data_IF_957963094655
#
_entry.id   IF_957963094655
#
_cell.length_a   1.000
_cell.length_b   1.000
_cell.length_c   1.000
_cell.angle_alpha   90.00
_cell.angle_beta   90.00
_cell.angle_gamma   90.00
#
_symmetry.space_group_name_H-M   'P 1'
#
loop_
_entity.id
_entity.type
_entity.pdbx_description
1 polymer ?
#
# COMPACT_ATOMS: atom_id res chain seq x y z
N UNK A 1 -5.71 61.57 -3.43
CA UNK A 1 -7.22 62.23 -3.06
C UNK A 1 -8.27 60.91 -2.65
N UNK A 2 -8.30 60.65 -1.61
CA UNK A 2 -9.15 59.41 -0.91
C UNK A 2 -10.34 59.93 -0.63
N UNK A 3 -11.20 59.14 -1.17
CA UNK A 3 -12.29 58.51 -1.54
C UNK A 3 -13.18 57.98 -0.76
N UNK A 4 -13.89 58.12 0.74
CA UNK A 4 -14.57 58.02 1.62
C UNK A 4 -15.54 57.06 1.63
N UNK A 5 -15.96 56.00 1.79
CA UNK A 5 -16.94 54.92 2.03
C UNK A 5 -18.23 54.94 2.46
N UNK A 6 -18.50 57.11 2.74
CA UNK A 6 -19.71 56.92 3.37
C UNK A 6 -20.84 57.36 2.42
N UNK A 7 -21.09 57.55 1.17
CA UNK A 7 -22.39 58.36 0.51
C UNK A 7 -22.92 56.85 -0.63
N UNK A 8 -23.32 56.00 0.24
CA UNK A 8 -23.89 55.33 -0.72
C UNK A 8 -25.56 54.48 -0.36
N UNK A 9 -26.35 55.20 0.82
CA UNK A 9 -27.22 55.34 1.49
C UNK A 9 -28.20 56.65 1.86
N UNK A 10 -28.27 56.91 0.77
CA UNK A 10 -29.95 57.79 0.50
C UNK A 10 -30.36 57.96 -0.55
N UNK A 11 -31.70 57.28 -0.53
CA UNK A 11 -32.58 57.93 -1.95
C UNK A 11 -33.06 55.84 -2.74
N UNK A 12 -34.18 55.94 -2.12
CA UNK A 12 -35.69 56.11 -2.89
C UNK A 12 -36.61 54.72 -1.99
N UNK A 13 -37.20 55.21 -1.12
CA UNK A 13 -38.59 54.53 -1.40
C UNK A 13 -39.98 55.21 -2.09
N UNK A 14 -40.60 53.96 -2.75
CA UNK A 14 -41.54 54.29 -3.26
C UNK A 14 -41.98 53.75 -4.73
N UNK A 15 -42.88 52.54 -4.59
CA UNK A 15 -43.15 51.98 -5.90
C UNK A 15 -43.67 50.19 -5.12
N UNK A 16 -45.27 50.38 -4.58
CA UNK A 16 -45.73 48.71 -3.97
C UNK A 16 -45.84 48.29 -5.70
N UNK A 17 -45.88 47.01 -6.32
CA UNK A 17 -46.04 46.40 -7.54
C UNK A 17 -45.41 44.82 -7.00
N UNK A 18 -46.25 44.40 -6.44
CA UNK A 18 -46.65 42.65 -6.08
C UNK A 18 -46.21 41.60 -7.52
N UNK A 19 -45.03 41.45 -7.28
CA UNK A 19 -44.62 40.00 -8.67
C UNK A 19 -44.45 39.19 -7.52
N UNK A 20 -44.87 37.87 -7.11
CA UNK A 20 -44.71 36.79 -6.70
C UNK A 20 -43.82 36.19 -7.35
N UNK A 21 -42.43 36.37 -7.65
CA UNK A 21 -41.36 35.38 -8.60
C UNK A 21 -41.56 34.32 -7.80
N UNK A 22 -42.32 32.94 -7.74
CA UNK A 22 -42.11 31.80 -6.99
C UNK A 22 -40.12 31.34 -7.53
N UNK A 23 -39.24 31.85 -6.54
CA UNK A 23 -38.37 31.35 -6.12
C UNK A 23 -39.01 29.74 -6.20
N UNK A 24 -38.20 28.69 -7.25
CA UNK A 24 -38.63 27.46 -7.35
C UNK A 24 -37.00 26.96 -6.43
N UNK A 25 -36.86 26.42 -5.52
CA UNK A 25 -35.80 25.96 -4.55
C UNK A 25 -35.16 25.04 -6.50
N UNK A 26 -34.31 25.40 -6.18
CA UNK A 26 -33.38 24.65 -7.16
C UNK A 26 -33.11 23.44 -6.26
N UNK A 27 -33.54 22.12 -5.94
CA UNK A 27 -33.17 21.12 -5.76
C UNK A 27 -32.02 20.69 -6.42
N UNK A 28 -30.48 20.86 -5.03
CA UNK A 28 -29.50 20.51 -5.49
C UNK A 28 -29.22 18.94 -5.78
N UNK A 29 -28.57 18.97 -6.87
CA UNK A 29 -28.95 17.42 -7.44
C UNK A 29 -28.32 16.74 -6.55
N UNK A 30 -28.42 15.30 -6.19
CA UNK A 30 -27.61 14.81 -5.44
C UNK A 30 -26.09 14.80 -5.81
N UNK A 31 -25.13 15.41 -5.03
CA UNK A 31 -23.78 14.74 -5.36
C UNK A 31 -23.46 13.66 -4.90
N UNK A 32 -22.74 13.14 -5.88
CA UNK A 32 -22.37 11.33 -5.37
C UNK A 32 -21.88 11.26 -4.74
N UNK A 33 -21.79 10.49 -3.47
CA UNK A 33 -20.84 10.51 -2.31
C UNK A 33 -18.71 10.48 -3.24
N UNK A 34 -18.11 11.02 -2.00
CA UNK A 34 -16.50 10.99 -3.14
C UNK A 34 -16.42 9.44 -2.85
N UNK A 35 -15.40 9.14 -3.95
CA UNK A 35 -14.80 7.54 -4.53
C UNK A 35 -13.44 8.00 -4.10
N UNK A 36 -12.70 6.54 -3.57
CA UNK A 36 -10.98 6.84 -3.19
C UNK A 36 -10.87 6.44 -4.71
N UNK A 37 -9.63 7.70 -4.27
CA UNK A 37 -8.50 7.57 -5.14
C UNK A 37 -7.35 6.79 -5.07
N UNK A 38 -7.35 5.76 -6.04
CA UNK A 38 -6.18 4.76 -6.49
C UNK A 38 -4.30 4.69 -6.11
N UNK A 39 -4.43 6.41 -6.35
CA UNK A 39 -3.38 6.80 -6.42
C UNK A 39 -3.17 8.33 -5.06
N UNK A 40 -4.41 8.37 -4.29
CA UNK A 40 -4.07 9.61 -3.03
C UNK A 40 -3.24 8.86 -2.42
N UNK A 41 -2.41 9.61 -1.94
CA UNK A 41 -1.12 9.48 -0.83
C UNK A 41 -2.04 9.20 1.11
N UNK A 42 -1.42 8.22 1.43
CA UNK A 42 -1.94 8.06 2.65
C UNK A 42 -1.07 7.49 3.48
N UNK A 43 -1.53 7.16 5.05
CA UNK A 43 -0.19 7.54 6.10
C UNK A 43 -0.31 5.90 6.12
N UNK A 44 0.85 5.43 5.99
CA UNK A 44 0.87 3.79 6.44
C UNK A 44 1.17 3.78 7.77
N UNK A 45 0.04 3.31 8.84
CA UNK A 45 -0.03 3.67 10.29
C UNK A 45 0.82 5.02 11.12
N UNK A 46 1.78 4.36 11.74
CA UNK A 46 2.81 5.58 12.40
C UNK A 46 4.10 5.88 11.90
N UNK A 47 4.20 4.97 11.02
CA UNK A 47 5.41 4.69 10.04
C UNK A 47 6.06 6.21 9.86
N UNK A 48 5.07 7.00 9.91
CA UNK A 48 5.37 8.45 9.13
C UNK A 48 5.93 8.34 7.22
N UNK A 49 5.41 7.17 6.55
CA UNK A 49 5.50 6.97 5.81
C UNK A 49 4.09 7.34 5.05
N UNK A 50 4.19 7.80 3.63
CA UNK A 50 3.23 8.34 2.73
C UNK A 50 3.08 7.30 1.40
N UNK A 51 2.30 6.31 1.66
CA UNK A 51 1.85 5.43 0.10
C UNK A 51 0.99 5.89 -0.36
N UNK A 52 0.68 5.36 -2.32
CA UNK A 52 -0.64 6.01 -2.44
C UNK A 52 -1.24 4.16 -1.95
N UNK A 53 -2.64 4.75 -2.41
CA UNK A 53 -3.44 3.82 -1.60
C UNK A 53 -3.25 2.53 -2.55
N UNK A 54 -2.48 2.00 -3.69
CA UNK A 54 -2.64 0.94 -4.69
C UNK A 54 -0.83 1.10 -4.86
N UNK A 55 -0.35 -0.28 -4.41
CA UNK A 55 0.96 -0.30 -4.16
C UNK A 55 1.51 -1.22 -5.52
N UNK A 56 3.01 -1.13 -6.31
CA UNK A 56 2.82 -2.23 -7.39
C UNK A 56 3.84 -3.33 -6.80
N UNK A 57 3.17 -4.85 -6.58
CA UNK A 57 4.38 -5.73 -6.25
C UNK A 57 5.52 -6.30 -7.14
N UNK A 58 5.81 -6.86 -7.01
CA UNK A 58 6.97 -7.26 -8.12
C UNK A 58 7.68 -8.74 -7.76
N UNK A 59 6.29 -9.28 -7.23
CA UNK A 59 6.83 -10.92 -6.52
C UNK A 59 5.69 -11.80 -6.87
N UNK A 60 4.62 -11.75 -7.82
CA UNK A 60 3.85 -12.99 -8.60
C UNK A 60 4.85 -14.03 -8.68
N UNK A 61 4.35 -14.83 -8.22
CA UNK A 61 4.74 -16.31 -8.01
C UNK A 61 6.41 -16.42 -8.41
N UNK A 62 7.00 -15.71 -6.59
CA UNK A 62 8.43 -15.10 -6.49
C UNK A 62 8.88 -16.36 -5.61
N UNK A 63 10.47 -16.62 -6.07
CA UNK A 63 11.34 -17.62 -5.52
C UNK A 63 12.30 -17.87 -6.79
N UNK A 64 13.52 -18.44 -5.75
CA UNK A 64 14.83 -18.64 -6.59
C UNK A 64 15.34 -17.41 -7.32
N UNK A 65 15.15 -16.09 -6.59
CA UNK A 65 15.27 -14.76 -7.30
C UNK A 65 15.06 -14.59 -8.59
N UNK A 66 13.49 -15.01 -8.53
CA UNK A 66 12.70 -14.37 -10.00
C UNK A 66 11.28 -14.63 -8.98
N UNK A 67 10.34 -13.67 -10.52
CA UNK A 67 9.15 -13.53 -10.20
C UNK A 67 8.67 -13.52 -11.34
N UNK A 68 7.27 -13.02 -12.29
CA UNK A 68 6.83 -12.77 -13.07
C UNK A 68 6.90 -11.72 -13.63
N UNK A 69 7.15 -10.71 -12.85
CA UNK A 69 7.51 -9.51 -13.42
C UNK A 69 9.37 -9.49 -13.60
N UNK A 70 10.41 -10.16 -12.73
CA UNK A 70 11.47 -9.99 -13.60
C UNK A 70 11.50 -11.15 -15.10
N UNK A 71 10.68 -11.98 -14.81
CA UNK A 71 10.38 -13.27 -16.10
C UNK A 71 9.99 -11.76 -17.50
N UNK A 72 9.65 -10.76 -16.98
CA UNK A 72 8.97 -10.08 -18.57
C UNK A 72 10.78 -9.48 -19.46
N UNK A 73 11.48 -9.61 -18.35
CA UNK A 73 12.56 -9.23 -19.05
C UNK A 73 13.09 -7.46 -18.58
N UNK A 74 14.21 -6.89 -18.61
CA UNK A 74 14.63 -5.61 -18.07
C UNK A 74 13.77 -4.65 -18.45
N UNK A 75 14.13 -4.63 -19.52
CA UNK A 75 12.95 -3.32 -20.63
C UNK A 75 11.85 -3.27 -20.33
N UNK A 76 10.90 -4.41 -20.40
CA UNK A 76 9.29 -4.39 -20.14
C UNK A 76 9.19 -4.33 -18.42
N UNK A 77 10.34 -4.27 -17.42
CA UNK A 77 10.06 -4.84 -15.87
C UNK A 77 10.54 -2.84 -15.58
N UNK A 78 11.18 -2.39 -16.11
CA UNK A 78 11.34 -0.79 -16.40
C UNK A 78 10.21 -0.18 -17.02
N UNK A 79 9.74 -0.09 -17.72
CA UNK A 79 8.56 0.17 -18.82
C UNK A 79 7.21 -0.38 -17.80
N UNK A 80 7.18 -0.96 -17.02
CA UNK A 80 6.19 -1.61 -16.28
C UNK A 80 5.81 -0.73 -15.22
N UNK A 81 7.41 -0.64 -14.27
CA UNK A 81 7.24 0.51 -13.25
C UNK A 81 7.23 1.82 -13.25
N UNK A 82 7.94 2.57 -14.40
CA UNK A 82 7.96 3.39 -14.88
C UNK A 82 6.61 4.07 -15.56
N UNK A 83 5.65 3.40 -16.24
CA UNK A 83 4.38 3.64 -16.09
C UNK A 83 3.22 3.54 -14.98
N UNK A 84 3.89 2.55 -13.83
CA UNK A 84 3.02 3.10 -12.58
C UNK A 84 3.36 4.17 -11.80
N UNK A 85 4.66 4.39 -12.20
CA UNK A 85 5.10 5.61 -11.40
C UNK A 85 4.67 6.37 -12.09
N UNK A 86 4.49 7.03 -13.51
CA UNK A 86 3.40 7.88 -14.27
C UNK A 86 1.87 8.30 -13.66
N UNK A 87 1.57 6.73 -13.49
CA UNK A 87 0.31 6.70 -13.01
C UNK A 87 -0.40 7.98 -11.83
N UNK A 88 0.56 7.36 -11.06
CA UNK A 88 0.71 7.83 -9.63
C UNK A 88 0.70 6.88 -8.58
N UNK A 89 1.11 5.58 -8.63
CA UNK A 89 1.80 4.91 -7.55
C UNK A 89 3.03 4.99 -7.22
N UNK A 90 2.96 5.21 -5.94
CA UNK A 90 4.22 6.03 -5.02
C UNK A 90 5.22 4.72 -4.45
N UNK A 91 4.57 3.73 -4.24
CA UNK A 91 5.23 2.81 -3.57
C UNK A 91 5.58 0.97 -4.18
N UNK A 92 6.71 0.76 -3.99
CA UNK A 92 7.12 -0.69 -4.93
C UNK A 92 7.38 -2.01 -4.29
N UNK A 93 6.81 -2.75 -3.63
CA UNK A 93 7.01 -3.81 -3.14
C UNK A 93 7.79 -5.13 -3.67
N UNK A 94 8.73 -5.11 -3.49
CA UNK A 94 9.91 -6.24 -3.68
C UNK A 94 10.41 -7.19 -2.88
N UNK A 95 11.73 -7.87 -2.70
CA UNK A 95 11.67 -9.30 -2.03
C UNK A 95 13.30 -9.35 -2.41
N UNK A 96 13.70 -10.14 -1.20
CA UNK A 96 15.23 -11.39 -2.15
C UNK A 96 14.84 -12.07 -2.85
N UNK A 97 13.90 -13.15 -2.74
CA UNK A 97 12.99 -13.83 -3.36
C UNK A 97 12.50 -13.93 -5.09
N UNK A 98 12.72 -12.63 -4.74
CA UNK A 98 11.89 -11.95 -5.88
C UNK A 98 13.24 -11.49 -7.00
N UNK A 99 14.20 -11.28 -7.29
CA UNK A 99 15.04 -11.11 -7.92
C UNK A 99 14.82 -9.40 -8.51
N UNK A 100 13.81 -8.78 -7.86
CA UNK A 100 13.46 -7.44 -8.53
C UNK A 100 14.60 -6.45 -8.31
N UNK A 101 15.27 -6.59 -7.70
CA UNK A 101 16.44 -4.77 -6.67
C UNK A 101 16.81 -4.77 -8.29
N UNK A 102 18.02 -5.22 -8.71
CA UNK A 102 18.70 -4.58 -9.79
C UNK A 102 17.83 -4.45 -10.92
N UNK A 103 17.05 -4.72 -11.49
CA UNK A 103 15.55 -4.33 -12.31
C UNK A 103 15.09 -3.31 -11.65
N UNK A 104 14.56 -2.46 -10.73
CA UNK A 104 14.37 -1.63 -10.11
C UNK A 104 15.46 -0.47 -9.62
N UNK A 105 16.41 -0.87 -9.52
CA UNK A 105 17.50 0.30 -9.66
C UNK A 105 17.40 1.20 -10.44
N UNK A 106 16.91 0.63 -11.79
CA UNK A 106 17.35 1.40 -13.19
C UNK A 106 16.22 2.10 -13.61
N UNK A 107 14.86 1.69 -13.08
CA UNK A 107 13.28 1.56 -13.53
C UNK A 107 13.10 3.27 -13.15
N UNK A 108 13.74 3.92 -11.92
CA UNK A 108 13.10 5.26 -11.35
C UNK A 108 14.17 6.44 -11.80
N UNK A 109 15.44 5.82 -12.63
CA UNK A 109 16.39 6.85 -12.73
C UNK A 109 16.28 7.97 -12.95
N UNK A 110 16.96 9.19 -12.70
CA UNK A 110 16.38 10.58 -12.68
C UNK A 110 14.48 11.12 -12.15
N UNK A 111 14.41 10.24 -11.62
CA UNK A 111 13.55 10.44 -10.26
C UNK A 111 13.73 10.47 -9.11
N UNK A 112 13.84 11.51 -8.62
CA UNK A 112 14.53 11.90 -6.90
C UNK A 112 14.22 10.65 -5.88
N UNK A 113 14.83 10.11 -5.39
CA UNK A 113 14.74 8.96 -4.14
C UNK A 113 13.81 9.21 -3.56
N UNK A 114 13.65 10.02 -2.73
CA UNK A 114 12.16 11.02 -1.97
C UNK A 114 10.83 10.78 -2.42
N UNK A 115 10.68 10.28 -3.64
CA UNK A 115 9.32 10.49 -4.35
C UNK A 115 8.78 9.28 -4.62
N UNK A 116 9.23 8.33 -4.24
CA UNK A 116 8.96 6.61 -3.71
C UNK A 116 8.90 5.99 -2.54
N UNK A 117 8.22 5.21 -2.34
CA UNK A 117 8.95 4.27 -1.35
C UNK A 117 9.47 2.99 -2.29
N UNK A 118 10.40 2.47 -1.07
CA UNK A 118 11.00 0.99 -1.36
C UNK A 118 10.59 0.11 -0.24
N UNK A 119 9.81 -0.73 -0.63
CA UNK A 119 9.76 -1.99 0.46
C UNK A 119 10.14 -3.14 -0.17
N UNK A 120 10.76 -3.67 1.12
CA UNK A 120 11.91 -5.17 0.57
C UNK A 120 11.45 -6.03 1.94
N UNK A 121 12.02 -7.12 1.59
CA UNK A 121 11.84 -8.31 2.82
C UNK A 121 13.13 -9.24 2.59
N UNK A 122 13.50 -10.03 3.51
CA UNK A 122 14.65 -10.66 4.03
C UNK A 122 14.07 -11.97 4.30
N UNK A 123 14.69 -12.38 3.63
CA UNK A 123 13.88 -14.55 3.81
C UNK A 123 15.27 -15.16 4.56
N UNK A 124 14.51 -15.37 5.71
CA UNK A 124 15.38 -16.08 6.65
C UNK A 124 15.18 -17.96 6.86
N UNK A 125 13.83 -18.78 5.99
CA UNK A 125 13.99 -19.76 5.62
C UNK A 125 14.54 -20.78 4.83
N UNK A 126 14.91 -21.70 5.29
CA UNK A 126 15.76 -22.55 4.42
C UNK A 126 14.78 -23.09 3.32
N UNK A 127 15.20 -23.10 1.64
CA UNK A 127 15.03 -22.92 0.59
C UNK A 127 14.45 -21.66 0.05
N UNK A 128 14.13 -21.69 -1.35
CA UNK A 128 13.13 -20.42 -2.27
C UNK A 128 14.36 -19.36 -2.33
N UNK A 129 16.17 -19.17 -1.64
CA UNK A 129 16.94 -19.05 -2.30
C UNK A 129 17.97 -19.64 -2.54
N UNK A 130 19.10 -19.67 -4.00
CA UNK A 130 19.73 -20.04 -4.19
C UNK A 130 20.83 -20.64 -3.05
N UNK A 131 21.33 -19.43 -2.19
CA UNK A 131 22.19 -19.75 -1.27
C UNK A 131 21.86 -20.48 0.35
N UNK A 132 22.42 -21.53 0.81
CA UNK A 132 22.14 -22.42 1.89
C UNK A 132 22.07 -21.03 3.21
N UNK A 133 23.24 -20.17 3.55
CA UNK A 133 22.98 -19.75 4.43
C UNK A 133 22.11 -18.43 4.70
N UNK A 134 21.75 -18.07 5.39
CA UNK A 134 21.17 -16.60 5.78
C UNK A 134 22.15 -16.03 6.88
N UNK A 135 22.71 -15.05 6.17
CA UNK A 135 23.20 -13.58 6.77
C UNK A 135 22.20 -12.54 7.63
N UNK A 136 23.01 -12.10 8.76
CA UNK A 136 22.26 -11.34 9.66
C UNK A 136 21.48 -10.12 8.72
N UNK A 137 20.57 -9.52 9.62
CA UNK A 137 19.85 -8.68 8.69
C UNK A 137 20.53 -7.73 7.66
N UNK A 138 21.28 -7.07 8.73
CA UNK A 138 22.18 -5.90 8.76
C UNK A 138 22.94 -6.26 7.41
N UNK A 139 23.54 -7.51 7.78
CA UNK A 139 24.69 -8.05 5.89
C UNK A 139 23.33 -8.21 4.88
N UNK A 140 22.26 -8.61 5.32
CA UNK A 140 21.35 -8.89 3.91
C UNK A 140 20.87 -6.98 3.61
N UNK A 141 20.49 -6.31 4.75
CA UNK A 141 19.99 -4.80 4.09
C UNK A 141 21.27 -4.20 3.50
N UNK A 142 22.46 -4.05 3.68
CA UNK A 142 23.52 -3.99 3.10
C UNK A 142 24.01 -4.44 1.58
N UNK A 143 23.35 -5.35 1.34
CA UNK A 143 23.44 -6.26 -0.14
C UNK A 143 22.24 -5.59 -0.85
N UNK A 144 21.03 -5.45 -0.23
CA UNK A 144 19.89 -4.99 -0.92
C UNK A 144 20.06 -3.37 -1.35
N UNK A 145 20.73 -2.70 -0.44
CA UNK A 145 20.97 -1.09 -0.87
C UNK A 145 22.16 -0.97 -2.66
N UNK A 146 22.88 -2.22 -2.27
CA UNK A 146 23.98 -2.35 -2.98
C UNK A 146 23.07 -2.54 -4.40
N UNK A 147 22.25 -3.34 -4.61
CA UNK A 147 21.70 -3.53 -5.45
C UNK A 147 20.59 -2.72 -6.25
N UNK A 148 20.22 -1.89 -5.37
CA UNK A 148 18.82 -1.49 -5.43
C UNK A 148 19.75 0.31 -5.74
N UNK A 149 21.04 0.36 -5.47
CA UNK A 149 21.98 1.51 -5.68
C UNK A 149 21.04 3.02 -4.85
N UNK A 150 20.84 3.14 -3.91
CA UNK A 150 20.20 3.88 -2.80
C UNK A 150 21.12 3.59 -1.11
N UNK A 151 20.81 4.89 -0.62
CA UNK A 151 21.67 4.67 0.70
C UNK A 151 20.60 4.40 1.71
N UNK A 152 19.36 4.36 1.85
CA UNK A 152 18.31 4.22 2.16
C UNK A 152 16.75 3.23 1.82
N UNK A 153 16.45 2.37 2.53
CA UNK A 153 15.08 1.68 2.18
C UNK A 153 13.87 2.29 3.38
N UNK A 154 12.89 1.97 2.69
CA UNK A 154 11.79 2.82 3.03
C UNK A 154 11.14 1.92 4.26
N UNK A 155 10.83 0.93 4.04
CA UNK A 155 10.49 -0.86 4.73
C UNK A 155 11.22 -1.62 4.70
N UNK A 156 11.48 -2.34 5.35
CA UNK A 156 12.15 -3.85 5.61
C UNK A 156 10.98 -4.43 6.54
N UNK A 157 10.83 -5.44 5.90
CA UNK A 157 10.41 -6.41 6.37
C UNK A 157 10.57 -8.11 6.66
N UNK A 158 10.82 -8.94 8.15
CA UNK A 158 10.86 -10.32 7.78
C UNK A 158 9.80 -10.82 7.02
N UNK A 159 10.16 -11.96 6.08
CA UNK A 159 9.55 -12.13 5.05
C UNK A 159 8.76 -13.52 5.17
N UNK A 160 7.62 -13.82 5.44
CA UNK A 160 7.18 -15.41 5.20
C UNK A 160 6.85 -15.70 6.83
N UNK A 161 6.39 -14.88 7.96
CA UNK A 161 6.55 -15.10 8.99
C UNK A 161 4.82 -16.20 9.10
N UNK A 162 5.13 -17.06 9.74
CA UNK A 162 4.15 -18.32 9.96
C UNK A 162 3.67 -18.91 10.96
N UNK A 163 5.01 -18.72 12.18
CA UNK A 163 4.68 -19.47 13.21
C UNK A 163 4.40 -18.66 14.55
N UNK A 164 3.41 -18.78 15.41
CA UNK A 164 2.70 -17.63 15.89
C UNK A 164 4.44 -17.20 17.17
N UNK A 165 5.10 -18.03 17.67
CA UNK A 165 6.25 -17.60 17.96
C UNK A 165 7.30 -16.83 17.40
N UNK A 166 7.26 -16.42 16.28
CA UNK A 166 8.41 -15.81 15.45
C UNK A 166 8.79 -14.59 16.20
N UNK A 167 8.46 -14.00 16.93
CA UNK A 167 8.85 -12.46 17.65
C UNK A 167 10.18 -13.37 18.62
N UNK A 168 10.14 -14.13 18.95
CA UNK A 168 11.01 -14.64 19.64
C UNK A 168 12.74 -15.31 19.33
N UNK A 169 12.22 -16.44 18.19
CA UNK A 169 13.02 -16.55 17.32
C UNK A 169 13.52 -15.94 16.49
N UNK A 170 13.16 -14.86 15.81
CA UNK A 170 13.98 -13.55 14.67
C UNK A 170 14.17 -12.44 16.07
N UNK A 171 13.96 -12.34 17.19
CA UNK A 171 14.69 -11.46 18.15
C UNK A 171 15.98 -10.77 17.65
N UNK A 172 17.04 -11.62 17.52
CA UNK A 172 17.83 -11.25 16.88
C UNK A 172 18.12 -10.00 15.73
N UNK A 173 17.61 -10.58 15.01
CA UNK A 173 17.26 -10.34 13.38
C UNK A 173 16.16 -9.12 13.68
N UNK A 174 15.14 -8.92 14.78
CA UNK A 174 14.47 -7.38 14.82
C UNK A 174 15.78 -6.29 15.65
N UNK A 175 16.29 -7.00 16.30
CA UNK A 175 17.34 -5.50 17.14
C UNK A 175 18.01 -5.23 16.14
N UNK A 176 18.73 -6.43 15.12
CA UNK A 176 19.55 -5.17 13.94
C UNK A 176 18.84 -4.47 13.16
N UNK A 177 17.70 -4.89 12.79
CA UNK A 177 16.43 -4.13 12.23
C UNK A 177 16.35 -2.27 12.62
N UNK A 178 16.26 -3.00 14.32
CA UNK A 178 16.07 -1.58 14.59
C UNK A 178 16.92 -0.98 15.06
N UNK A 179 18.41 -1.25 15.09
CA UNK A 179 19.84 -0.12 14.87
C UNK A 179 19.54 0.19 13.77
N UNK A 180 19.41 -0.27 12.62
CA UNK A 180 19.60 -0.10 11.55
C UNK A 180 18.51 1.31 10.63
N UNK A 181 17.16 1.16 11.10
CA UNK A 181 16.50 2.13 11.72
C UNK A 181 16.81 3.42 12.63
N UNK A 182 17.66 2.95 13.65
CA UNK A 182 17.94 4.15 14.34
C UNK A 182 18.71 5.22 13.71
N UNK A 183 19.69 4.18 12.94
CA UNK A 183 20.54 5.17 11.60
C UNK A 183 20.25 5.59 10.60
N UNK A 184 19.12 5.72 10.51
CA UNK A 184 18.24 6.16 9.37
C UNK A 184 18.61 5.11 8.22
N UNK A 185 18.90 3.89 8.19
CA UNK A 185 19.67 3.20 6.71
C UNK A 185 18.24 2.39 6.70
N UNK A 186 16.86 2.02 7.47
CA UNK A 186 15.77 1.66 7.21
C UNK A 186 14.60 2.96 7.80
N UNK A 187 14.06 3.05 6.89
CA UNK A 187 13.06 3.87 7.54
C UNK A 187 11.96 3.61 8.39
N UNK A 188 11.25 2.10 8.29
CA UNK A 188 10.33 1.15 9.17
C UNK A 188 10.77 0.28 8.57
N UNK A 189 10.73 -1.00 9.76
CA UNK A 189 10.19 -2.27 9.90
C UNK A 189 9.48 -2.89 10.24
N UNK A 190 9.25 -4.35 9.80
CA UNK A 190 7.98 -5.17 9.87
C UNK A 190 7.60 -6.49 9.43
N UNK A 191 6.52 -7.44 9.10
CA UNK A 191 6.69 -8.63 8.88
C UNK A 191 5.34 -8.77 7.23
N UNK A 192 5.59 -9.75 7.16
CA UNK A 192 4.38 -10.16 5.82
C UNK A 192 4.30 -11.38 6.85
N UNK A 193 2.74 -11.32 7.04
CA UNK A 193 2.27 -13.43 7.72
C UNK A 193 1.53 -13.83 6.79
N UNK A 194 1.64 -15.59 7.29
CA UNK A 194 1.10 -16.41 6.12
C UNK A 194 0.92 -17.29 7.21
N UNK A 195 0.64 -17.04 8.42
CA UNK A 195 -0.65 -18.05 9.23
C UNK A 195 -1.44 -16.90 10.41
N UNK A 196 -2.60 -17.19 10.48
CA UNK A 196 -3.25 -16.00 11.63
C UNK A 196 -2.59 -16.11 12.61
N UNK A 197 -1.93 -16.91 13.37
CA UNK A 197 -1.09 -17.15 14.35
C UNK A 197 0.16 -16.18 14.56
N UNK A 198 0.69 -15.71 13.45
CA UNK A 198 1.23 -15.18 13.11
C UNK A 198 1.36 -13.69 12.76
N UNK A 199 -0.28 -13.73 12.45
CA UNK A 199 -0.64 -12.49 12.32
C UNK A 199 -1.06 -11.64 13.43
N UNK A 200 -1.45 -12.38 14.29
CA UNK A 200 -2.13 -12.49 15.71
C UNK A 200 -0.97 -12.09 16.88
N UNK A 201 0.41 -12.51 16.36
CA UNK A 201 1.24 -11.82 17.12
C UNK A 201 2.12 -10.66 16.84
N UNK A 202 1.78 -10.68 15.49
CA UNK A 202 2.54 -9.54 14.27
C UNK A 202 1.36 -8.09 15.10
N UNK A 203 0.37 -8.22 15.22
CA UNK A 203 -0.36 -7.09 15.59
C UNK A 203 -0.30 -6.71 16.98
N UNK A 204 -0.11 -7.18 17.68
CA UNK A 204 0.67 -7.03 19.38
C UNK A 204 2.20 -6.90 19.67
N UNK A 205 3.09 -7.27 18.49
CA UNK A 205 4.22 -6.97 18.95
C UNK A 205 4.72 -5.41 18.48
N UNK A 206 5.29 -4.66 19.80
CA UNK A 206 5.27 -3.62 19.65
C UNK A 206 6.67 -3.01 18.94
N UNK A 207 7.70 -4.11 18.10
CA UNK A 207 8.55 -3.85 17.10
C UNK A 207 8.41 -3.73 16.14
N UNK A 208 7.05 -4.24 15.34
CA UNK A 208 6.75 -4.10 14.30
C UNK A 208 5.74 -2.33 13.69
N UNK A 209 6.09 -1.93 12.85
CA UNK A 209 5.82 -1.01 12.55
C UNK A 209 4.59 -1.00 11.22
N UNK A 210 4.86 -2.14 10.93
CA UNK A 210 3.94 -2.50 9.19
C UNK A 210 3.90 -3.64 9.45
N UNK A 211 2.72 -4.56 8.68
CA UNK A 211 2.14 -6.03 8.35
C UNK A 211 1.73 -5.54 7.05
N UNK A 212 2.10 -7.04 6.34
CA UNK A 212 1.49 -7.26 4.73
C UNK A 212 0.90 -8.42 5.37
N UNK A 213 -0.28 -8.82 5.25
CA UNK A 213 -1.49 -9.29 5.20
C UNK A 213 -2.12 -9.89 3.98
N UNK A 214 -2.80 -11.11 4.28
CA UNK A 214 -3.32 -11.55 2.99
C UNK A 214 -4.72 -11.63 3.27
N UNK A 215 -5.69 -11.00 2.29
CA UNK A 215 -7.17 -10.34 2.72
C UNK A 215 -8.06 -10.11 1.28
N UNK A 216 -8.99 -10.77 1.42
CA UNK A 216 -9.97 -11.08 0.17
C UNK A 216 -11.35 -11.58 1.07
N UNK A 217 -12.50 -11.39 0.16
CA UNK A 217 -13.67 -11.61 1.15
C UNK A 217 -13.63 -13.32 0.56
N UNK A 218 -12.88 -13.78 0.06
CA UNK A 218 -13.61 -15.37 -0.59
C UNK A 218 -12.55 -16.29 -0.05
N UNK A 219 -11.77 -15.58 1.28
CA UNK A 219 -10.51 -16.76 1.60
C UNK A 219 -9.45 -17.53 1.13
N UNK A 220 -9.32 -16.85 -0.27
CA UNK A 220 -8.47 -17.49 -1.27
C UNK A 220 -6.86 -17.20 -0.86
N UNK A 221 -6.25 -17.82 -0.54
CA UNK A 221 -4.99 -18.03 -0.76
C UNK A 221 -4.65 -16.72 0.90
N UNK A 222 -5.37 -17.00 1.56
CA UNK A 222 -5.21 -16.43 3.26
C UNK A 222 -4.89 -16.84 4.50
N UNK A 223 -4.57 -16.54 5.17
CA UNK A 223 -4.05 -16.90 7.01
C UNK A 223 -5.50 -17.92 7.71
N UNK A 224 -6.67 -17.48 7.21
CA UNK A 224 -8.07 -17.72 7.69
C UNK A 224 -8.84 -17.59 6.96
N UNK A 225 -10.27 -18.01 7.58
CA UNK A 225 -11.52 -17.60 6.32
C UNK A 225 -11.27 -16.01 6.91
N UNK A 226 -11.87 -15.19 6.44
CA UNK A 226 -11.85 -13.44 6.08
C UNK A 226 -12.61 -12.79 7.73
N UNK A 227 -13.43 -13.36 7.67
CA UNK A 227 -13.89 -13.30 9.26
C UNK A 227 -13.19 -13.48 10.87
N UNK A 228 -12.03 -13.70 10.41
CA UNK A 228 -11.41 -14.20 11.52
C UNK A 228 -10.09 -13.21 11.17
N UNK A 229 -9.93 -13.38 9.61
CA UNK A 229 -8.73 -11.92 9.73
C UNK A 229 -8.95 -10.66 9.77
N UNK A 230 -10.12 -10.60 9.29
CA UNK A 230 -10.51 -8.70 9.90
C UNK A 230 -10.12 -8.08 10.95
N UNK A 231 -10.49 -8.92 12.03
CA UNK A 231 -10.80 -8.67 13.52
C UNK A 231 -9.20 -8.48 13.93
N UNK A 232 -7.94 -9.28 13.46
CA UNK A 232 -6.61 -8.98 13.34
C UNK A 232 -6.35 -7.73 13.06
N UNK A 233 -6.86 -7.74 11.89
CA UNK A 233 -6.19 -6.19 11.11
C UNK A 233 -6.81 -5.07 11.53
N UNK A 234 -7.89 -5.34 12.19
CA UNK A 234 -8.74 -3.51 13.11
C UNK A 234 -7.44 -3.43 14.20
N UNK A 235 -7.14 -4.50 15.12
CA UNK A 235 -6.44 -4.79 16.15
C UNK A 235 -4.66 -4.02 15.80
N UNK A 236 -4.03 -4.69 14.62
CA UNK A 236 -3.13 -3.95 14.10
C UNK A 236 -3.06 -2.29 14.18
N UNK A 237 -4.33 -2.08 13.23
CA UNK A 237 -4.80 -0.80 12.65
C UNK A 237 -4.58 0.34 13.68
N UNK A 238 -5.56 -0.27 15.38
CA UNK A 238 -5.72 0.75 16.32
C UNK A 238 -4.64 0.71 17.30
N UNK A 239 -3.50 -0.42 17.29
CA UNK A 239 -2.08 -0.24 17.88
C UNK A 239 -1.02 0.65 16.92
N UNK A 240 -2.06 1.26 15.78
CA UNK A 240 -1.38 2.16 14.78
C UNK A 240 -0.14 1.70 14.07
N UNK A 241 -0.01 0.47 13.82
CA UNK A 241 0.52 -0.48 12.70
C UNK A 241 0.05 -0.09 11.09
N UNK A 242 1.07 0.35 10.34
CA UNK A 242 1.22 0.40 9.09
C UNK A 242 0.11 -1.49 8.35
N UNK A 243 -1.59 -0.98 8.18
CA UNK A 243 -1.33 -2.27 7.03
C UNK A 243 -1.65 -2.57 5.66
N UNK A 244 -1.00 -3.33 5.26
CA UNK A 244 -1.10 -3.37 3.81
C UNK A 244 -2.02 -4.81 3.55
N UNK A 245 -2.14 -4.58 2.72
CA UNK A 245 -3.72 -5.88 2.35
C UNK A 245 -2.97 -6.26 1.24
N UNK A 246 -2.66 -7.79 0.73
CA UNK A 246 -2.03 -8.70 0.04
C UNK A 246 -3.20 -9.19 -1.17
N UNK A 247 -2.92 -10.23 -1.75
CA UNK A 247 -3.70 -11.09 -2.56
C UNK A 247 -5.14 -10.86 -2.68
N UNK A 248 -4.92 -9.33 -3.14
CA UNK A 248 -6.81 -9.13 -3.23
C UNK A 248 -7.48 -9.86 -4.43
N UNK A 249 -6.28 -10.31 -5.12
CA UNK A 249 -6.92 -10.79 -6.96
C UNK A 249 -6.88 -12.53 -6.73
N UNK A 250 -6.74 -12.93 -5.35
CA UNK A 250 -6.13 -14.34 -5.14
C UNK A 250 -5.74 -15.20 -5.74
N UNK A 251 -4.02 -14.20 -5.62
CA UNK A 251 -2.88 -14.78 -6.55
C UNK A 251 -3.38 -15.19 -8.34
N UNK A 252 -4.03 -14.39 -8.58
CA UNK A 252 -4.38 -14.55 -10.30
C UNK A 252 -5.79 -15.13 -9.87
N UNK A 253 -6.44 -15.58 -8.98
CA UNK A 253 -7.50 -16.68 -9.30
C UNK A 253 -8.95 -15.87 -10.21
N UNK A 254 -8.93 -14.35 -9.26
CA UNK A 254 -9.60 -13.61 -9.64
C UNK A 254 -9.72 -12.72 -10.92
N UNK A 255 -8.82 -12.88 -11.82
CA UNK A 255 -8.17 -12.39 -13.22
C UNK A 255 -9.46 -12.20 -14.26
N UNK A 256 -10.26 -13.74 -14.53
CA UNK A 256 -11.13 -13.42 -15.34
C UNK A 256 -12.45 -13.03 -14.88
N UNK A 257 -12.45 -12.65 -13.56
CA UNK A 257 -14.27 -12.54 -12.56
C UNK A 257 -14.10 -10.97 -12.71
N UNK A 258 -14.85 -10.02 -13.21
CA UNK A 258 -14.61 -8.74 -12.83
C UNK A 258 -15.41 -8.75 -11.82
N UNK A 259 -16.52 -9.31 -11.37
CA UNK A 259 -17.49 -9.20 -10.02
C UNK A 259 -16.72 -9.60 -8.52
N UNK A 260 -15.65 -10.46 -8.83
CA UNK A 260 -15.03 -11.49 -7.71
C UNK A 260 -14.07 -10.18 -7.85
N UNK A 261 -13.43 -9.47 -8.65
CA UNK A 261 -12.24 -8.34 -8.52
C UNK A 261 -13.03 -7.07 -7.98
N UNK A 262 -14.40 -6.77 -8.15
CA UNK A 262 -14.76 -5.55 -7.58
C UNK A 262 -15.13 -5.47 -6.43
N UNK A 263 -15.52 -6.77 -6.05
CA UNK A 263 -16.28 -7.13 -5.04
C UNK A 263 -15.20 -7.21 -3.56
N UNK A 264 -13.65 -7.60 -4.03
CA UNK A 264 -12.61 -7.87 -2.93
C UNK A 264 -12.00 -6.29 -3.01
N UNK A 265 -12.15 -5.60 -4.17
CA UNK A 265 -12.07 -4.27 -3.85
C UNK A 265 -12.42 -4.09 -3.06
N UNK A 266 -13.87 -3.32 -3.09
CA UNK A 266 -15.30 -3.48 -1.79
C UNK A 266 -14.46 -3.78 -0.73
N UNK A 267 -14.64 -4.91 -0.54
CA UNK A 267 -14.38 -5.69 1.05
C UNK A 267 -13.46 -5.43 1.70
N UNK A 268 -12.01 -5.20 0.90
CA UNK A 268 -10.73 -4.15 1.81
C UNK A 268 -10.86 -2.90 2.08
N UNK A 269 -11.27 -1.92 1.35
CA UNK A 269 -11.58 -0.16 1.15
C UNK A 269 -12.88 -0.53 2.44
N UNK A 270 -13.84 -1.25 2.36
CA UNK A 270 -15.12 -1.32 3.59
C UNK A 270 -14.27 -1.40 4.63
N UNK A 271 -13.31 -2.36 5.16
CA UNK A 271 -12.24 -3.22 6.08
C UNK A 271 -11.98 -1.51 7.19
N UNK A 272 -11.91 -0.38 6.61
CA UNK A 272 -11.56 0.54 6.84
C UNK A 272 -10.29 0.60 7.94
N UNK A 273 -9.66 -0.48 7.76
CA UNK A 273 -8.25 -0.41 8.71
C UNK A 273 -7.20 -1.31 7.82
N UNK A 274 -7.40 -1.04 6.69
CA UNK A 274 -6.20 -1.48 5.61
C UNK A 274 -6.25 -0.31 5.36
N UNK A 275 -4.85 0.40 5.40
CA UNK A 275 -3.98 1.54 4.93
C UNK A 275 -3.85 1.82 2.88
N UNK A 276 -3.50 0.37 2.78
CA UNK A 276 -3.06 0.54 1.58
C UNK A 276 -2.86 -0.93 0.43
N UNK A 277 -2.96 -1.00 -0.51
CA UNK A 277 -2.94 -2.14 -1.11
C UNK A 277 -2.28 -2.83 -1.89
N UNK A 278 -1.21 -3.85 -2.36
CA UNK A 278 -0.09 -4.29 -3.16
C UNK A 278 -0.92 -5.02 -4.42
N UNK A 279 -0.44 -5.02 -5.55
CA UNK A 279 -1.02 -6.14 -6.51
C UNK A 279 0.22 -6.28 -7.41
N UNK A 280 0.23 -7.37 -7.59
CA UNK A 280 1.01 -7.51 -8.83
C UNK A 280 0.84 -7.49 -10.08
N UNK A 281 1.18 -6.04 -10.62
CA UNK A 281 0.62 -6.26 -11.78
C UNK A 281 1.56 -6.55 -12.98
N UNK A 282 1.41 -7.26 -14.30
CA UNK A 282 2.50 -7.42 -15.06
C UNK A 282 2.15 -6.54 -16.36
N UNK A 283 1.54 -5.99 -16.54
CA UNK A 283 0.60 -5.24 -17.72
C UNK A 283 0.09 -3.69 -17.41
N UNK A 284 0.61 -2.35 -17.69
CA UNK A 284 -0.22 -1.09 -17.75
C UNK A 284 -1.92 -1.09 -17.74
N UNK A 285 -1.92 -2.04 -18.48
CA UNK A 285 -3.26 -2.27 -18.32
C UNK A 285 -4.24 -2.77 -17.04
N UNK A 286 -3.46 -3.68 -16.60
CA UNK A 286 -3.84 -4.55 -15.36
C UNK A 286 -3.95 -2.85 -14.21
N UNK A 287 -3.20 -2.21 -14.21
CA UNK A 287 -3.19 -1.35 -13.14
C UNK A 287 -4.75 0.09 -13.59
N UNK A 288 -4.82 0.18 -14.84
CA UNK A 288 -5.47 1.00 -15.06
C UNK A 288 -7.14 0.38 -14.80
N UNK A 289 -7.26 -0.90 -14.92
CA UNK A 289 -8.73 -1.77 -14.31
C UNK A 289 -8.83 -1.61 -13.41
N UNK A 290 -7.42 -1.74 -12.48
CA UNK A 290 -7.67 -2.06 -10.79
C UNK A 290 -7.64 -0.74 -10.62
N UNK A 291 -7.11 0.33 -10.86
CA UNK A 291 -7.52 1.95 -10.64
C UNK A 291 -8.62 2.38 -10.80
N UNK A 292 -9.62 1.79 -12.28
CA UNK A 292 -10.80 1.84 -12.44
C UNK A 292 -11.82 1.25 -11.11
N UNK A 293 -11.45 0.40 -10.46
CA UNK A 293 -12.33 -0.52 -9.60
C UNK A 293 -12.27 0.12 -8.25
N UNK A 294 -11.29 0.77 -7.98
CA UNK A 294 -11.06 1.70 -6.54
C UNK A 294 -12.33 2.95 -6.96
N UNK A 295 -11.60 3.48 -8.08
CA UNK A 295 -12.75 4.74 -7.76
C UNK A 295 -14.09 4.67 -8.10
N UNK A 296 -15.06 3.01 -8.34
CA UNK A 296 -15.92 2.99 -8.21
C UNK A 296 -16.74 2.70 -6.86
N UNK A 297 -15.60 2.46 -5.47
CA UNK A 297 -16.22 2.46 -4.17
C UNK A 297 -16.29 3.38 -3.48
N UNK A 298 -17.43 4.16 -3.37
CA UNK A 298 -17.88 4.99 -2.90
C UNK A 298 -17.43 5.17 -1.16
N UNK A 299 -17.07 6.35 -0.98
CA UNK A 299 -16.19 6.62 0.44
C UNK A 299 -17.73 6.79 1.41
N UNK A 300 -17.84 5.28 2.32
CA UNK A 300 -18.64 5.86 3.59
C UNK A 300 -18.15 6.96 4.55
N UNK A 301 -18.76 8.43 4.76
CA UNK A 301 -18.58 8.93 5.86
C UNK A 301 -18.43 8.27 6.60
N UNK A 302 -17.55 8.99 7.66
CA UNK A 302 -17.42 8.44 9.25
C UNK A 302 -18.19 8.55 9.65
N UNK A 303 -19.51 7.89 9.79
CA UNK A 303 -20.50 8.93 11.57
C UNK A 303 -19.85 8.98 12.56
#
# INVERSE_FOLDING_TARGET
MKIKRRDFLEGAAVGAGGLVLGLGAVEAAPTRPPTFDPYELVALGKTKLKVSRVGLGTGMHGGGRKSNQTRLGPAKFQALIRGAYQRGIRWFDLADTYGSHPYFATSLKGIPREKYVIVSKIWFHRGTLPERARPNADVVVRRFLKELKTDYIDLVLLHFMHQPDWPKAFRKQMDLLAGLKAKGVIRAHGVSCHSLGALAAAAREPWVDSIHARINPYGVRMDGPAAKVAPVLRTAHQNGKGVVGMKLIGEGRFRRSDRARDESVRYVLGLKCVDTMVVGFERLSEIDDFAARVRKVPRVPTL
#
